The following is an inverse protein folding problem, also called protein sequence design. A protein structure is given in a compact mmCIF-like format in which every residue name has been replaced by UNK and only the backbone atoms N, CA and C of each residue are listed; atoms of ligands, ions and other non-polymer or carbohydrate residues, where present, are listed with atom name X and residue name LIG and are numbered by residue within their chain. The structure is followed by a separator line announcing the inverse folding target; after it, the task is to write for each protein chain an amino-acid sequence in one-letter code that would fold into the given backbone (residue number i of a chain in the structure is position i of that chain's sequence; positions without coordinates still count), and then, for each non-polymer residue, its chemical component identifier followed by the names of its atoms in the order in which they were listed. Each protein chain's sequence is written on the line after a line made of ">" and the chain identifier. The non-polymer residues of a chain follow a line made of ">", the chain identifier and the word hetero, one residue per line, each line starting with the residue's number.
data_IF_466513423323
#
_entry.id   IF_466513423323
#
_cell.length_a   1.000
_cell.length_b   1.000
_cell.length_c   1.000
_cell.angle_alpha   90.00
_cell.angle_beta   90.00
_cell.angle_gamma   90.00
#
_symmetry.space_group_name_H-M   'P 1'
#
loop_
_entity.id
_entity.type
_entity.pdbx_description
1 polymer ?
#
# COMPACT_ATOMS: atom_id res chain seq x y z
N UNK A 1 42.41 -7.07 -9.89
CA UNK A 1 40.95 -6.47 -10.19
C UNK A 1 40.42 -6.33 -8.73
N UNK A 2 40.62 -4.96 -8.04
CA UNK A 2 39.51 -5.41 -6.53
C UNK A 2 38.12 -5.42 -6.84
N UNK A 3 37.62 -6.55 -6.04
CA UNK A 3 35.79 -7.10 -6.81
C UNK A 3 35.86 -5.57 -5.31
N UNK A 4 35.30 -4.35 -5.82
CA UNK A 4 34.53 -3.31 -5.13
C UNK A 4 33.38 -4.41 -4.23
N UNK A 5 33.20 -4.68 -2.88
CA UNK A 5 32.15 -4.90 -2.11
C UNK A 5 31.04 -4.28 -2.18
N UNK A 6 30.10 -4.23 -3.30
CA UNK A 6 28.92 -3.50 -3.12
C UNK A 6 28.47 -3.97 -1.73
N UNK A 7 28.20 -2.69 -0.54
CA UNK A 7 27.62 -2.54 0.75
C UNK A 7 26.15 -3.32 0.42
N UNK A 8 25.84 -4.62 1.67
CA UNK A 8 24.85 -5.26 1.25
C UNK A 8 23.38 -4.65 1.53
N UNK A 9 23.10 -3.12 0.11
CA UNK A 9 22.08 -2.48 0.77
C UNK A 9 20.59 -3.44 0.51
N UNK A 10 20.65 -4.99 -0.12
CA UNK A 10 19.08 -5.50 -0.53
C UNK A 10 18.99 -6.28 0.44
N UNK A 11 19.46 -6.38 1.90
CA UNK A 11 19.10 -8.18 2.41
C UNK A 11 17.90 -7.54 3.31
N UNK A 12 17.08 -8.69 3.49
CA UNK A 12 15.92 -8.69 3.98
C UNK A 12 15.70 -7.82 5.13
N UNK A 13 16.36 -7.67 6.26
CA UNK A 13 16.41 -6.47 7.63
C UNK A 13 17.08 -5.59 7.18
N UNK A 14 17.07 -5.20 5.65
CA UNK A 14 17.63 -3.55 4.99
C UNK A 14 16.01 -3.36 4.81
N UNK A 15 15.37 -3.83 4.04
CA UNK A 15 14.27 -3.79 3.43
C UNK A 15 12.86 -3.68 4.40
N UNK A 16 12.86 -4.88 5.04
CA UNK A 16 11.78 -4.79 5.90
C UNK A 16 12.27 -3.19 7.42
N UNK A 17 13.72 -2.94 7.60
CA UNK A 17 13.67 -1.97 8.38
C UNK A 17 13.37 -0.70 8.08
N UNK A 18 13.66 -0.37 6.36
CA UNK A 18 13.22 0.58 5.62
C UNK A 18 11.97 0.55 5.75
N UNK A 19 11.09 -0.18 5.37
CA UNK A 19 9.55 -0.30 5.30
C UNK A 19 8.64 0.42 7.17
N UNK A 20 9.54 -0.57 7.99
CA UNK A 20 9.18 -0.16 9.55
C UNK A 20 9.41 0.82 9.53
N UNK A 21 9.83 2.12 9.01
CA UNK A 21 10.14 3.53 9.29
C UNK A 21 9.32 4.70 9.05
N UNK A 22 7.88 3.84 8.16
CA UNK A 22 7.23 3.99 7.69
C UNK A 22 5.85 4.09 8.45
N UNK A 23 6.14 3.03 9.64
CA UNK A 23 5.06 3.01 10.48
C UNK A 23 3.93 4.32 10.91
N UNK A 24 2.67 4.35 11.09
CA UNK A 24 2.54 5.26 11.93
C UNK A 24 1.83 6.74 10.49
N UNK A 25 2.33 6.26 9.57
CA UNK A 25 2.33 7.29 8.70
C UNK A 25 1.42 7.36 7.64
N UNK A 26 1.48 8.53 6.53
CA UNK A 26 0.52 8.68 5.72
C UNK A 26 1.31 8.70 4.24
N UNK A 27 1.19 7.71 3.52
CA UNK A 27 1.75 7.60 1.99
C UNK A 27 0.16 8.54 1.11
N UNK A 28 0.91 9.38 0.32
CA UNK A 28 -0.09 10.03 -0.41
C UNK A 28 0.56 9.64 -2.33
N UNK A 29 -0.46 9.19 -2.49
CA UNK A 29 -0.05 9.12 -4.24
C UNK A 29 -0.29 10.66 -4.91
N UNK A 30 0.51 10.71 -5.83
CA UNK A 30 0.89 12.17 -6.47
C UNK A 30 0.88 11.86 -7.91
N UNK A 31 0.64 12.75 -8.56
CA UNK A 31 0.75 13.04 -10.16
C UNK A 31 2.02 13.76 -10.71
N UNK A 32 2.05 14.79 -9.86
CA UNK A 32 2.35 16.10 -10.08
C UNK A 32 3.73 16.27 -8.97
N UNK A 33 4.80 16.95 -9.23
CA UNK A 33 5.72 17.48 -8.52
C UNK A 33 4.72 18.84 -7.06
N UNK A 34 4.13 19.20 -7.77
CA UNK A 34 3.41 20.06 -6.86
C UNK A 34 2.59 19.19 -5.64
N UNK A 35 1.94 18.43 -6.28
CA UNK A 35 1.54 17.07 -5.39
C UNK A 35 2.05 16.59 -4.13
N UNK A 36 3.42 16.59 -4.86
CA UNK A 36 4.63 15.50 -3.95
C UNK A 36 5.08 16.94 -3.05
N UNK A 37 5.35 18.11 -3.37
CA UNK A 37 5.23 18.97 -2.04
C UNK A 37 3.65 19.19 -1.34
N UNK A 38 2.53 19.13 -1.46
CA UNK A 38 1.77 19.20 -0.75
C UNK A 38 1.36 18.29 -0.32
N UNK A 39 1.93 17.23 -0.51
CA UNK A 39 1.69 15.77 0.80
C UNK A 39 2.81 15.82 1.55
N UNK A 40 4.25 16.18 1.19
CA UNK A 40 5.39 16.31 2.03
C UNK A 40 5.35 17.57 3.41
N UNK A 41 4.46 18.45 2.72
CA UNK A 41 4.49 19.83 3.83
C UNK A 41 3.43 19.68 4.64
N UNK A 42 2.23 18.58 4.51
CA UNK A 42 0.95 17.94 5.12
C UNK A 42 1.57 17.29 5.82
N UNK A 43 3.27 16.11 6.03
CA UNK A 43 3.97 15.23 6.84
C UNK A 43 3.81 14.27 6.34
N UNK A 44 3.18 13.95 5.11
CA UNK A 44 3.46 12.14 4.23
C UNK A 44 4.91 11.87 4.73
N UNK A 45 4.77 10.33 4.73
CA UNK A 45 6.13 9.95 4.97
C UNK A 45 6.64 9.35 4.02
N UNK A 46 5.71 9.21 2.72
CA UNK A 46 6.70 8.63 1.21
C UNK A 46 4.99 9.26 0.29
N UNK A 47 5.70 9.61 -0.52
CA UNK A 47 4.71 9.46 -1.89
C UNK A 47 4.96 8.41 -2.83
N UNK A 48 3.99 8.14 -3.79
CA UNK A 48 3.78 7.25 -4.22
C UNK A 48 3.32 7.83 -5.75
N UNK A 49 4.28 7.63 -6.51
CA UNK A 49 4.41 8.71 -7.82
C UNK A 49 3.75 7.40 -8.62
N UNK A 50 2.49 8.25 -9.34
CA UNK A 50 1.78 7.46 -10.61
C UNK A 50 1.45 8.71 -11.74
N UNK A 51 1.12 7.89 -13.21
CA UNK A 51 0.48 8.80 -13.55
C UNK A 51 -0.83 9.16 -13.75
N UNK A 52 -1.41 8.96 -13.25
CA UNK A 52 -2.75 9.12 -12.60
C UNK A 52 -3.62 8.32 -11.32
N UNK A 53 -4.11 8.76 -10.55
CA UNK A 53 -4.51 8.83 -9.66
C UNK A 53 -5.49 7.24 -9.38
N UNK A 54 -5.74 6.54 -8.47
CA UNK A 54 -6.33 5.38 -9.12
C UNK A 54 -7.85 6.20 -9.76
N UNK A 55 -9.10 6.67 -9.38
CA UNK A 55 -10.00 7.02 -9.94
C UNK A 55 -9.96 7.05 -11.42
N UNK A 56 -9.02 8.02 -11.56
CA UNK A 56 -8.35 9.03 -13.03
C UNK A 56 -8.26 7.18 -14.18
N UNK A 57 -7.88 6.22 -13.34
CA UNK A 57 -7.01 5.19 -14.07
C UNK A 57 -8.64 4.52 -14.57
N UNK A 58 -9.22 4.57 -13.45
CA UNK A 58 -10.96 3.85 -13.31
C UNK A 58 -11.71 4.51 -14.77
N UNK A 59 -11.72 5.59 -14.73
CA UNK A 59 -12.53 6.47 -15.35
C UNK A 59 -11.90 5.90 -16.47
N UNK A 60 -10.84 6.72 -17.35
CA UNK A 60 -10.14 5.99 -18.43
C UNK A 60 -10.30 4.67 -19.06
N UNK A 61 -10.57 3.42 -17.88
CA UNK A 61 -10.45 2.23 -18.41
C UNK A 61 -9.40 2.12 -19.42
N UNK A 62 -9.28 0.61 -20.15
CA UNK A 62 -7.63 0.06 -20.94
C UNK A 62 -6.85 -0.31 -19.47
N UNK A 63 -5.67 -0.15 -20.39
CA UNK A 63 -4.27 -0.82 -19.63
C UNK A 63 -3.83 -0.12 -19.19
N UNK A 64 -3.36 0.83 -18.11
CA UNK A 64 -2.74 1.05 -16.71
C UNK A 64 -1.37 0.39 -16.95
N UNK A 65 -0.29 1.16 -16.95
CA UNK A 65 1.37 0.62 -16.91
C UNK A 65 2.20 1.43 -16.05
N UNK A 66 3.44 1.08 -15.84
CA UNK A 66 3.94 2.02 -15.06
C UNK A 66 4.03 3.63 -15.60
N UNK A 67 4.31 4.64 -15.00
CA UNK A 67 4.83 6.13 -15.10
C UNK A 67 5.76 5.94 -16.12
N UNK A 68 6.02 7.47 -16.89
CA UNK A 68 6.51 8.03 -17.50
C UNK A 68 8.09 8.10 -16.54
N UNK A 69 9.25 7.84 -16.70
CA UNK A 69 10.65 8.11 -16.10
C UNK A 69 10.87 9.02 -16.11
N UNK A 70 10.32 10.02 -17.00
CA UNK A 70 10.93 11.35 -16.71
C UNK A 70 9.82 12.27 -15.45
N UNK A 71 8.84 11.63 -15.93
CA UNK A 71 7.57 12.51 -14.56
C UNK A 71 8.17 11.93 -13.29
N UNK A 72 8.20 10.54 -12.76
CA UNK A 72 9.07 10.26 -11.60
C UNK A 72 10.27 10.34 -11.65
N UNK A 73 11.03 11.42 -12.24
CA UNK A 73 12.70 11.77 -12.02
C UNK A 73 12.31 13.11 -11.31
N UNK A 74 11.49 13.82 -12.26
CA UNK A 74 10.46 15.21 -11.84
C UNK A 74 9.99 14.87 -10.44
N UNK A 75 9.54 14.00 -10.14
CA UNK A 75 8.38 13.82 -8.60
C UNK A 75 10.40 13.27 -7.68
N UNK A 76 11.01 12.65 -7.83
CA UNK A 76 12.02 12.62 -7.10
C UNK A 76 12.39 13.98 -6.72
N UNK A 77 12.96 14.99 -7.64
CA UNK A 77 13.36 16.39 -7.60
C UNK A 77 12.92 17.03 -6.73
N UNK A 78 11.89 16.52 -6.77
CA UNK A 78 10.73 17.99 -5.92
C UNK A 78 10.67 17.27 -4.51
N UNK A 79 10.96 16.59 -3.30
CA UNK A 79 10.82 16.12 -2.30
C UNK A 79 11.88 15.72 -1.73
N UNK A 80 11.68 16.03 -0.43
CA UNK A 80 12.76 14.96 0.26
C UNK A 80 12.45 13.41 0.91
N UNK A 81 11.09 13.41 1.33
CA UNK A 81 10.75 12.20 1.31
C UNK A 81 10.99 10.79 0.39
N UNK A 82 11.01 10.07 0.55
CA UNK A 82 10.89 8.78 0.01
C UNK A 82 9.94 8.55 -1.27
N UNK A 83 10.18 8.45 -2.33
CA UNK A 83 9.38 8.34 -3.35
C UNK A 83 9.82 6.82 -3.80
N UNK A 84 8.33 6.02 -3.77
CA UNK A 84 7.46 4.90 -4.38
C UNK A 84 7.05 5.12 -5.69
N UNK A 85 7.37 3.89 -6.48
CA UNK A 85 6.51 3.84 -7.86
C UNK A 85 5.89 2.53 -7.63
N UNK A 86 4.88 2.34 -8.90
CA UNK A 86 3.67 1.34 -9.11
C UNK A 86 4.96 0.44 -10.16
N UNK A 87 5.13 -0.82 -10.17
CA UNK A 87 5.44 -1.89 -11.28
C UNK A 87 3.77 -2.34 -11.54
N UNK A 88 3.76 -3.04 -12.88
CA UNK A 88 2.87 -4.10 -12.83
C UNK A 88 2.83 -5.40 -12.57
N UNK A 89 1.83 -6.33 -11.78
CA UNK A 89 1.82 -7.44 -11.26
C UNK A 89 2.57 -8.65 -12.58
N UNK A 90 3.65 -9.12 -12.47
CA UNK A 90 4.60 -10.01 -12.83
C UNK A 90 5.45 -9.17 -13.83
N UNK A 91 5.59 -7.75 -13.85
CA UNK A 91 6.06 -6.91 -14.79
C UNK A 91 7.50 -6.84 -14.27
N UNK A 92 8.64 -7.97 -14.14
CA UNK A 92 9.63 -7.83 -13.72
C UNK A 92 10.97 -6.11 -14.01
N UNK A 93 10.69 -6.50 -15.57
CA UNK A 93 11.44 -5.30 -16.67
C UNK A 93 10.93 -4.12 -16.21
N UNK A 94 9.45 -3.74 -15.96
CA UNK A 94 9.11 -2.49 -14.98
C UNK A 94 9.99 -2.12 -13.95
N UNK A 95 10.16 -3.01 -12.81
CA UNK A 95 11.03 -3.12 -11.90
C UNK A 95 12.06 -2.73 -11.86
N UNK A 96 12.68 -3.19 -12.93
CA UNK A 96 14.39 -3.28 -13.21
C UNK A 96 14.59 -1.60 -13.54
N UNK A 97 13.65 -0.94 -14.19
CA UNK A 97 13.81 0.12 -15.11
C UNK A 97 13.62 1.23 -13.47
N UNK A 98 12.34 0.90 -12.60
CA UNK A 98 12.39 1.42 -11.39
C UNK A 98 13.58 1.87 -10.32
N UNK A 99 13.77 0.67 -10.17
CA UNK A 99 15.30 0.09 -9.78
C UNK A 99 16.72 1.08 -9.85
N UNK A 100 16.34 1.06 -11.36
CA UNK A 100 17.54 1.95 -11.80
C UNK A 100 17.40 3.47 -12.37
N UNK A 101 15.96 3.77 -12.29
CA UNK A 101 15.87 5.29 -11.55
C UNK A 101 16.07 6.12 -10.06
N UNK A 102 16.47 4.81 -9.19
CA UNK A 102 15.99 5.22 -8.07
C UNK A 102 15.13 5.66 -6.92
N UNK A 103 14.38 4.85 -7.60
CA UNK A 103 13.19 4.40 -6.23
C UNK A 103 13.23 4.11 -5.21
N UNK A 104 12.81 4.71 -4.04
CA UNK A 104 12.68 3.97 -2.93
C UNK A 104 12.26 2.97 -2.47
N UNK A 105 10.68 2.57 -3.22
CA UNK A 105 9.92 1.26 -3.09
C UNK A 105 8.99 1.40 -4.36
N UNK A 106 8.96 0.16 -4.48
CA UNK A 106 8.22 -0.22 -6.03
C UNK A 106 7.13 -1.14 -5.52
N UNK A 107 5.78 -0.37 -5.43
CA UNK A 107 4.56 -1.43 -5.23
C UNK A 107 4.09 -2.31 -6.40
N UNK A 108 4.44 -3.79 -6.61
CA UNK A 108 3.90 -4.53 -7.40
C UNK A 108 2.02 -4.72 -7.34
N UNK A 109 1.65 -3.57 -8.11
CA UNK A 109 0.39 -3.10 -7.85
C UNK A 109 -0.32 -3.64 -8.98
N UNK A 110 -1.92 -3.88 -7.93
CA UNK A 110 -3.37 -4.66 -8.69
C UNK A 110 -4.11 -3.30 -9.36
N UNK A 111 -3.21 -2.24 -8.81
CA UNK A 111 -3.91 -1.03 -9.88
C UNK A 111 -3.58 -0.59 -10.93
N UNK A 112 -2.97 -0.97 -11.66
CA UNK A 112 -2.11 -1.07 -12.86
C UNK A 112 -2.79 -2.56 -13.73
N UNK A 113 -2.90 -2.31 -14.74
CA UNK A 113 -3.27 -4.09 -15.40
C UNK A 113 -2.04 -5.02 -15.13
N UNK A 114 -2.83 -6.04 -14.64
CA UNK A 114 -1.40 -7.16 -14.30
C UNK A 114 -0.81 -7.48 -15.90
N UNK A 115 0.39 -7.58 -16.04
CA UNK A 115 1.36 -8.29 -17.22
C UNK A 115 1.47 -9.80 -16.92
N UNK A 116 1.69 -10.66 -15.81
CA UNK A 116 0.89 -11.62 -15.91
C UNK A 116 0.04 -12.37 -15.05
N UNK A 117 -0.85 -13.11 -15.44
CA UNK A 117 -1.94 -13.73 -14.43
C UNK A 117 -1.61 -14.83 -13.37
N UNK A 118 -0.18 -15.00 -13.58
CA UNK A 118 -0.35 -16.88 -12.74
C UNK A 118 1.06 -16.57 -11.89
N UNK A 119 2.42 -15.37 -12.41
CA UNK A 119 3.63 -15.12 -11.67
C UNK A 119 3.66 -13.89 -11.58
N UNK A 120 3.77 -13.59 -9.88
CA UNK A 120 3.87 -12.27 -9.14
C UNK A 120 5.82 -12.26 -9.79
N UNK A 121 6.27 -10.98 -9.49
CA UNK A 121 7.91 -10.66 -9.73
C UNK A 121 8.64 -11.12 -8.30
N UNK A 122 9.91 -11.98 -8.89
CA UNK A 122 11.15 -12.47 -7.46
C UNK A 122 11.01 -11.24 -7.15
N UNK A 123 11.02 -11.00 -5.55
CA UNK A 123 11.64 -9.50 -5.54
C UNK A 123 12.62 -9.49 -4.27
N UNK A 124 13.07 -10.80 -3.98
CA UNK A 124 14.85 -11.00 -3.85
C UNK A 124 15.54 -10.78 -4.60
N UNK A 125 15.57 -10.54 -5.93
CA UNK A 125 15.85 -10.22 -7.16
C UNK A 125 16.65 -8.94 -7.15
N UNK A 126 15.71 -8.11 -6.03
CA UNK A 126 15.98 -6.28 -6.24
C UNK A 126 17.01 -6.37 -4.64
N UNK A 127 17.08 -4.97 -4.82
CA UNK A 127 17.91 -4.43 -3.36
C UNK A 127 16.85 -3.54 -2.91
N UNK A 128 15.31 -2.86 -3.85
CA UNK A 128 14.57 -2.34 -2.92
C UNK A 128 13.63 -2.67 -2.65
N UNK A 129 12.98 -2.45 -1.31
CA UNK A 129 12.07 -3.07 -0.70
C UNK A 129 11.01 -2.74 -1.63
N UNK A 130 9.51 -4.28 -1.75
CA UNK A 130 8.71 -3.89 -1.86
C UNK A 130 7.60 -4.09 -1.23
N UNK A 131 6.49 -3.36 -1.97
CA UNK A 131 4.99 -3.10 -1.27
C UNK A 131 4.18 -4.28 -1.94
N UNK A 132 3.06 -4.81 -1.56
CA UNK A 132 1.96 -5.62 -2.43
C UNK A 132 0.71 -5.36 -1.35
N UNK A 133 -0.35 -5.82 -2.31
CA UNK A 133 -1.65 -5.62 -2.04
C UNK A 133 -1.85 -6.89 -1.52
N UNK A 134 -2.84 -6.98 -0.43
CA UNK A 134 -3.12 -8.06 -0.28
C UNK A 134 -4.58 -8.30 0.19
N UNK A 135 -6.04 -9.12 0.17
CA UNK A 135 -7.12 -9.14 0.59
C UNK A 135 -7.41 -10.24 1.66
N UNK A 136 -6.33 -10.49 2.11
CA UNK A 136 -6.45 -11.96 3.42
C UNK A 136 -4.85 -12.28 3.64
N UNK A 137 -5.15 -13.00 4.58
CA UNK A 137 -3.94 -13.35 5.16
C UNK A 137 -2.87 -14.68 4.40
N UNK A 138 -3.33 -15.32 3.54
CA UNK A 138 -3.14 -16.21 3.07
C UNK A 138 -2.43 -15.41 1.40
N UNK A 139 -2.83 -14.11 0.66
CA UNK A 139 -2.43 -13.49 0.25
C UNK A 139 -1.65 -12.78 0.37
N UNK A 140 -1.31 -12.60 1.50
CA UNK A 140 -0.33 -11.73 2.30
C UNK A 140 1.42 -12.14 2.56
N UNK A 141 0.93 -13.73 2.99
CA UNK A 141 1.57 -14.50 3.28
C UNK A 141 2.59 -15.33 1.80
N UNK A 142 1.66 -15.06 0.99
CA UNK A 142 2.47 -15.41 -0.21
C UNK A 142 3.49 -14.28 -0.84
N UNK A 143 3.05 -13.00 -0.89
CA UNK A 143 4.02 -11.80 -1.21
C UNK A 143 5.18 -11.76 -0.78
N UNK A 144 4.93 -11.80 0.98
CA UNK A 144 5.79 -11.97 1.88
C UNK A 144 6.94 -13.40 1.48
N UNK A 145 6.56 -14.32 0.93
CA UNK A 145 7.21 -15.64 0.62
C UNK A 145 8.11 -14.96 -0.37
N UNK A 146 7.33 -14.08 -1.32
CA UNK A 146 8.12 -13.57 -2.68
C UNK A 146 8.74 -12.66 -2.18
N UNK A 147 9.14 -11.86 -1.05
CA UNK A 147 9.90 -10.70 -0.46
C UNK A 147 9.18 -9.57 -0.38
N UNK A 148 8.05 -9.16 -0.46
CA UNK A 148 7.42 -7.77 -0.04
C UNK A 148 7.45 -7.84 1.52
N UNK A 149 8.19 -6.60 1.33
CA UNK A 149 8.90 -5.61 2.57
C UNK A 149 7.55 -4.93 3.79
N UNK A 150 6.24 -5.09 2.76
CA UNK A 150 4.94 -4.58 3.03
C UNK A 150 3.94 -4.78 2.47
N UNK A 151 3.17 -4.83 3.37
CA UNK A 151 1.50 -5.53 2.78
C UNK A 151 0.63 -3.88 2.93
N UNK A 152 -0.28 -4.21 2.18
CA UNK A 152 -1.40 -3.41 2.00
C UNK A 152 -2.56 -3.80 2.33
N UNK A 153 -3.89 -3.15 2.45
CA UNK A 153 -4.99 -3.70 1.62
C UNK A 153 -5.12 -3.24 0.52
N UNK A 154 -6.01 -4.36 -0.67
CA UNK A 154 -6.49 -3.85 -1.75
C UNK A 154 -7.15 -2.72 -1.61
N UNK A 155 -8.33 -3.64 -1.12
CA UNK A 155 -9.39 -1.75 -0.81
C UNK A 155 -9.92 -2.34 -2.30
N UNK A 156 -10.34 -1.05 -2.74
CA UNK A 156 -11.17 -0.97 -3.86
C UNK A 156 -10.28 0.30 -4.02
N UNK A 157 -9.35 0.63 -4.96
CA UNK A 157 -9.06 1.72 -5.16
C UNK A 157 -9.47 2.80 -6.15
N UNK A 158 -9.56 4.22 -5.95
CA UNK A 158 -9.89 5.55 -6.10
C UNK A 158 -11.91 4.98 -6.45
N UNK A 159 -11.98 4.22 -5.44
CA UNK A 159 -13.67 4.45 -5.17
C UNK A 159 -13.90 5.14 -4.43
N UNK A 160 -13.26 5.88 -3.71
CA UNK A 160 -13.64 6.62 -2.41
C UNK A 160 -14.55 5.60 -1.48
N UNK A 161 -14.48 4.38 -1.31
CA UNK A 161 -15.97 3.76 -0.52
C UNK A 161 -14.51 2.98 0.37
N UNK A 162 -14.64 3.27 1.28
CA UNK A 162 -13.61 2.18 2.64
C UNK A 162 -14.11 0.92 2.57
N UNK A 163 -15.49 0.59 2.05
CA UNK A 163 -14.97 -0.83 3.21
C UNK A 163 -15.33 -1.91 2.77
N UNK A 164 -14.11 -1.94 1.47
CA UNK A 164 -13.50 -3.16 0.98
C UNK A 164 -12.08 -3.35 1.59
N UNK A 165 -11.48 -2.24 1.66
CA UNK A 165 -10.54 -1.91 2.42
C UNK A 165 -10.74 -2.16 4.26
N UNK A 166 -11.69 -1.86 5.04
CA UNK A 166 -11.94 -2.23 6.23
C UNK A 166 -12.11 -3.72 6.13
N UNK A 167 -13.00 -4.51 5.01
CA UNK A 167 -13.09 -6.07 4.99
C UNK A 167 -11.74 -7.13 5.01
N UNK A 168 -10.79 -6.43 4.18
CA UNK A 168 -9.55 -6.48 4.37
C UNK A 168 -8.46 -6.76 5.57
N UNK A 169 -8.53 -5.78 6.25
CA UNK A 169 -7.75 -5.60 7.03
C UNK A 169 -8.26 -6.58 8.10
N UNK A 170 -10.05 -6.32 8.24
CA UNK A 170 -10.22 -7.12 9.87
C UNK A 170 -10.06 -8.82 8.85
N UNK A 171 -9.98 -9.36 7.99
CA UNK A 171 -9.30 -10.37 7.32
C UNK A 171 -8.63 -11.21 7.80
N UNK A 172 -7.52 -10.02 7.56
CA UNK A 172 -5.74 -10.53 8.05
C UNK A 172 -6.13 -10.44 9.13
N UNK A 173 -6.73 -9.24 10.12
CA UNK A 173 -5.94 -9.26 11.45
C UNK A 173 -6.81 -10.89 12.68
N UNK A 174 -7.93 -10.80 11.50
CA UNK A 174 -8.92 -11.81 12.23
C UNK A 174 -8.22 -13.45 12.06
N UNK A 175 -7.51 -13.20 11.21
CA UNK A 175 -6.26 -14.87 10.64
C UNK A 175 -5.33 -15.02 11.86
N UNK A 176 -5.00 -13.70 11.37
CA UNK A 176 -3.28 -13.68 12.85
C UNK A 176 -4.38 -14.21 14.13
N UNK A 177 -5.51 -13.95 14.39
CA UNK A 177 -5.42 -14.40 15.84
C UNK A 177 -6.19 -15.46 15.55
N UNK A 178 -6.86 -15.63 14.97
CA UNK A 178 -7.18 -17.60 14.67
C UNK A 178 -6.12 -17.95 15.13
N UNK A 179 -5.42 -17.85 13.88
CA UNK A 179 -3.96 -18.71 13.96
C UNK A 179 -3.01 -18.72 15.30
N UNK A 180 -2.63 -17.68 15.76
CA UNK A 180 -2.36 -17.56 17.26
C UNK A 180 -2.80 -18.04 18.32
N UNK A 181 -4.29 -18.68 17.95
CA UNK A 181 -5.20 -19.55 19.11
C UNK A 181 -5.19 -20.90 18.49
N UNK A 182 -4.08 -21.30 17.86
CA UNK A 182 -4.34 -22.78 17.21
C UNK A 182 -3.42 -23.51 18.42
N UNK A 183 -3.84 -24.89 17.90
CA UNK A 183 -2.46 -25.86 18.74
C UNK A 183 -1.10 -25.68 17.60
N UNK A 184 -0.41 -26.58 17.43
CA UNK A 184 1.08 -26.33 16.68
C UNK A 184 0.57 -27.43 15.22
N UNK A 185 0.19 -28.54 16.18
CA UNK A 185 -0.31 -29.51 15.00
C UNK A 185 -1.42 -29.10 13.80
N UNK A 186 -2.24 -28.02 13.89
CA UNK A 186 -3.28 -27.58 12.98
C UNK A 186 -2.35 -26.74 12.22
N UNK A 187 -1.24 -25.96 12.53
CA UNK A 187 -0.66 -25.08 11.16
C UNK A 187 -0.18 -25.29 10.02
N UNK A 188 -0.35 -27.16 9.97
CA UNK A 188 0.15 -27.70 8.60
C UNK A 188 -1.02 -27.46 7.40
N UNK A 189 -2.22 -28.05 8.80
CA UNK A 189 -3.60 -27.99 7.74
C UNK A 189 -3.57 -26.66 7.27
N UNK A 190 -3.93 -25.69 8.35
CA UNK A 190 -3.93 -24.04 7.84
C UNK A 190 -3.14 -23.18 6.94
N UNK A 191 -1.74 -23.86 7.22
CA UNK A 191 -1.09 -23.47 5.90
C UNK A 191 -1.29 -23.75 4.72
N UNK A 192 -1.27 -25.23 4.49
CA UNK A 192 -2.10 -25.65 2.98
C UNK A 192 -3.22 -24.80 2.48
N UNK A 193 -4.41 -24.17 3.25
CA UNK A 193 -5.93 -24.21 3.16
C UNK A 193 -5.93 -22.63 2.94
N UNK A 194 -4.57 -22.11 3.84
CA UNK A 194 -4.62 -20.52 3.08
C UNK A 194 -3.39 -20.25 1.87
N UNK A 195 -3.17 -21.56 1.55
CA UNK A 195 -1.96 -21.71 0.43
C UNK A 195 -0.50 -20.67 0.49
N UNK A 196 -0.16 -21.09 1.92
CA UNK A 196 1.02 -20.20 2.55
C UNK A 196 2.23 -21.00 2.68
N UNK A 197 3.25 -20.55 2.64
CA UNK A 197 4.30 -20.84 3.36
C UNK A 197 4.36 -21.48 4.97
N UNK A 198 4.40 -22.45 5.44
CA UNK A 198 4.43 -22.91 6.07
C UNK A 198 5.26 -22.30 7.03
N UNK A 199 6.35 -21.82 7.24
CA UNK A 199 7.25 -21.11 8.11
C UNK A 199 6.82 -19.82 8.71
N UNK A 200 5.93 -19.04 7.16
CA UNK A 200 5.14 -18.06 7.65
C UNK A 200 4.11 -18.01 8.45
N UNK A 201 3.25 -19.06 8.59
CA UNK A 201 2.51 -19.69 9.02
C UNK A 201 2.44 -20.20 10.73
N UNK A 202 3.96 -20.63 10.93
CA UNK A 202 4.85 -20.90 12.07
C UNK A 202 4.69 -19.12 12.75
N UNK A 203 5.56 -18.48 12.13
CA UNK A 203 5.76 -16.97 12.71
C UNK A 203 4.64 -16.67 13.13
N UNK A 204 3.29 -16.37 12.45
CA UNK A 204 2.41 -15.68 12.79
C UNK A 204 1.93 -16.32 14.21
N UNK A 205 1.75 -17.96 14.06
CA UNK A 205 1.67 -18.45 15.44
C UNK A 205 2.31 -17.98 16.77
N UNK A 206 3.48 -17.58 16.44
CA UNK A 206 4.44 -17.61 17.64
C UNK A 206 4.38 -15.98 17.76
N UNK A 207 4.49 -15.14 17.04
CA UNK A 207 4.67 -13.44 17.10
C UNK A 207 3.16 -13.08 17.33
N UNK A 208 2.20 -14.08 16.77
CA UNK A 208 1.01 -12.83 16.68
C UNK A 208 0.54 -11.68 15.87
N UNK A 209 1.41 -11.67 14.76
CA UNK A 209 1.59 -10.53 14.26
C UNK A 209 2.19 -10.82 12.62
N UNK A 210 2.28 -10.31 11.40
CA UNK A 210 3.00 -10.15 10.32
C UNK A 210 4.38 -9.66 10.54
N UNK A 211 5.40 -10.17 9.77
CA UNK A 211 6.97 -9.87 10.07
C UNK A 211 7.24 -8.51 9.54
N UNK A 212 5.98 -8.17 8.48
CA UNK A 212 6.39 -6.93 8.06
C UNK A 212 4.95 -5.84 8.41
N UNK A 213 4.92 -4.72 7.98
CA UNK A 213 4.43 -3.30 8.03
C UNK A 213 3.08 -3.83 7.13
N UNK A 214 1.82 -3.61 7.62
CA UNK A 214 0.74 -3.94 6.87
C UNK A 214 -0.25 -2.60 7.36
N UNK A 215 -0.71 -1.91 5.83
CA UNK A 215 -0.80 -0.62 5.57
C UNK A 215 -2.52 -0.60 5.67
N UNK A 216 -3.22 0.08 4.93
CA UNK A 216 -4.68 0.64 4.57
C UNK A 216 -4.33 1.22 3.61
N UNK A 217 -4.45 0.87 2.04
CA UNK A 217 -5.10 1.47 1.05
C UNK A 217 -6.30 0.64 0.39
N UNK A 218 -7.55 1.66 -0.66
CA UNK A 218 -8.11 1.75 -1.33
C UNK A 218 -9.36 2.36 -0.31
N UNK A 219 -9.87 3.18 -1.04
CA UNK A 219 -10.97 4.38 -0.80
C UNK A 219 -11.23 5.00 0.20
N UNK A 220 -9.82 5.02 0.93
CA UNK A 220 -9.93 6.18 2.11
C UNK A 220 -10.17 7.51 1.07
N UNK A 221 -11.08 8.07 2.17
CA UNK A 221 -11.49 9.57 1.44
C UNK A 221 -11.72 10.67 2.22
N UNK A 222 -11.69 10.80 3.82
CA UNK A 222 -12.22 11.23 5.01
C UNK A 222 -10.88 11.08 6.05
N UNK A 223 -10.61 12.05 6.71
CA UNK A 223 -9.90 11.91 8.40
C UNK A 223 -10.45 10.88 8.90
N UNK A 224 -11.73 10.39 9.32
CA UNK A 224 -12.56 9.63 9.82
C UNK A 224 -12.04 8.50 9.40
N UNK A 225 -11.90 7.92 8.35
CA UNK A 225 -11.62 7.06 7.35
C UNK A 225 -10.11 6.24 7.37
N UNK A 226 -9.16 7.76 7.72
CA UNK A 226 -7.76 6.64 7.90
C UNK A 226 -7.52 6.84 9.33
N UNK A 227 -8.20 7.24 10.50
CA UNK A 227 -8.70 6.75 12.03
C UNK A 227 -9.38 5.71 11.98
N UNK A 228 -10.15 5.49 11.56
CA UNK A 228 -11.12 4.12 11.58
C UNK A 228 -10.05 3.03 11.04
N UNK A 229 -9.46 3.16 10.11
CA UNK A 229 -8.33 1.98 9.66
C UNK A 229 -6.90 1.54 10.54
N UNK A 230 -6.71 2.91 11.66
CA UNK A 230 -5.65 2.82 12.41
C UNK A 230 -6.04 2.39 13.39
N UNK A 231 -7.72 2.70 14.15
CA UNK A 231 -7.94 1.96 15.33
C UNK A 231 -8.45 0.67 15.26
N UNK A 232 -8.67 0.08 14.36
CA UNK A 232 -8.58 -1.14 13.47
C UNK A 232 -7.65 -2.04 13.93
N UNK A 233 -6.04 -1.44 13.65
CA UNK A 233 -5.27 -1.90 13.93
C UNK A 233 -3.55 -2.47 12.79
N UNK A 234 -4.09 -1.36 12.07
CA UNK A 234 -3.16 -1.35 10.55
C UNK A 234 -1.68 -0.63 10.64
N UNK A 235 -1.06 -0.37 10.34
CA UNK A 235 0.54 0.82 10.51
C UNK A 235 0.79 1.74 9.92
N UNK A 236 -0.26 1.79 8.85
CA UNK A 236 -0.50 3.23 8.63
C UNK A 236 -1.40 3.59 7.13
N UNK A 237 -1.23 4.35 6.23
CA UNK A 237 -2.40 4.18 5.32
C UNK A 237 -1.90 5.01 4.20
N UNK A 238 -2.38 4.58 2.65
CA UNK A 238 -2.04 5.24 1.67
C UNK A 238 -3.53 5.66 1.09
N UNK A 239 -3.34 6.91 1.08
CA UNK A 239 -4.08 8.20 0.35
C UNK A 239 -3.89 8.43 -0.97
N UNK A 240 -4.45 8.58 -2.02
CA UNK A 240 -4.44 8.77 -3.35
C UNK A 240 -5.72 9.91 -3.76
N UNK A 241 -6.36 9.24 -4.38
CA UNK A 241 -7.76 9.80 -5.12
C UNK A 241 -8.91 10.47 -4.08
N UNK A 242 -8.30 10.32 -2.98
CA UNK A 242 -9.59 10.77 -1.28
C UNK A 242 -8.75 12.26 -1.34
N UNK A 243 -7.40 12.73 -1.70
CA UNK A 243 -7.14 13.61 -1.53
C UNK A 243 -7.15 14.62 -2.74
N UNK A 244 -6.43 14.12 -3.36
CA UNK A 244 -6.27 15.37 -4.76
C UNK A 244 -7.59 15.32 -5.53
N UNK A 245 -8.69 14.53 -5.40
CA UNK A 245 -10.05 14.58 -5.86
C UNK A 245 -11.05 15.22 -4.82
N UNK A 246 -10.52 15.71 -3.72
CA UNK A 246 -11.61 16.55 -3.16
C UNK A 246 -11.23 17.96 -3.26
N UNK A 247 -12.40 18.83 -2.67
CA UNK A 247 -12.35 20.41 -3.08
C UNK A 247 -10.97 21.43 -2.33
N UNK A 248 -10.58 20.86 -1.70
CA UNK A 248 -9.50 21.24 -0.87
C UNK A 248 -8.07 20.18 -0.61
N UNK A 249 -7.46 19.67 -1.64
CA UNK A 249 -5.82 18.75 -1.33
C UNK A 249 -5.38 19.10 -0.17
N UNK A 250 -5.12 20.64 0.04
CA UNK A 250 -4.29 20.84 0.67
C UNK A 250 -4.20 20.80 1.96
N UNK A 251 -5.97 21.23 2.33
CA UNK A 251 -6.46 20.90 3.95
C UNK A 251 -7.06 19.76 4.35
N UNK A 252 -7.33 19.07 3.16
CA UNK A 252 -8.11 17.46 2.56
C UNK A 252 -6.71 16.81 3.45
N UNK A 253 -5.40 17.19 3.04
CA UNK A 253 -3.99 16.01 2.92
C UNK A 253 -3.68 16.65 4.78
N UNK A 254 -3.70 17.80 5.04
CA UNK A 254 -3.35 18.16 6.85
C UNK A 254 -3.88 17.01 7.65
N UNK A 255 -5.30 17.39 7.34
CA UNK A 255 -6.08 16.75 8.14
C UNK A 255 -6.31 15.32 8.22
N UNK A 256 -5.95 14.42 7.08
CA UNK A 256 -5.91 13.31 6.96
C UNK A 256 -4.27 12.45 7.86
N UNK A 257 -3.38 13.38 7.81
CA UNK A 257 -2.13 13.19 8.60
C UNK A 257 -2.40 13.78 9.75
N UNK A 258 -2.82 14.66 10.53
CA UNK A 258 -3.33 14.33 11.71
C UNK A 258 -4.65 13.54 12.56
N UNK A 259 -5.34 12.92 11.33
CA UNK A 259 -6.19 12.00 12.21
C UNK A 259 -5.72 10.50 12.43
N UNK A 260 -4.60 10.56 11.36
CA UNK A 260 -3.58 9.33 11.29
C UNK A 260 -2.92 9.33 12.59
N UNK A 261 -2.19 10.39 13.33
CA UNK A 261 -1.29 10.37 13.73
C UNK A 261 -2.10 10.51 15.32
N UNK A 262 -3.39 10.78 15.49
CA UNK A 262 -3.73 11.26 16.67
C UNK A 262 -5.49 10.98 16.58
N UNK A 263 -5.26 9.22 16.10
CA UNK A 263 -6.33 8.27 15.59
C UNK A 263 -7.11 7.64 16.97
N UNK A 264 -6.70 7.90 17.94
CA UNK A 264 -7.23 7.83 19.50
C UNK A 264 -7.77 9.14 19.86
N UNK A 265 -7.53 10.07 19.36
CA UNK A 265 -8.11 11.42 19.89
C UNK A 265 -9.18 11.76 19.29
N UNK A 266 -10.71 11.57 19.72
CA UNK A 266 -12.10 12.14 19.36
C UNK A 266 -12.33 13.49 19.42
N UNK A 267 -11.55 14.11 20.11
CA UNK A 267 -11.66 15.79 20.22
C UNK A 267 -10.61 16.32 19.16
N UNK A 268 -9.56 15.57 18.95
CA UNK A 268 -8.80 15.83 17.49
C UNK A 268 -9.47 15.73 15.99
N UNK A 269 -10.02 14.40 16.31
CA UNK A 269 -10.69 14.37 14.64
C UNK A 269 -11.93 14.69 15.07
N UNK A 270 -12.70 15.33 15.99
CA UNK A 270 -13.70 16.54 15.24
C UNK A 270 -12.95 17.81 15.08
N UNK A 271 -12.17 18.16 15.34
CA UNK A 271 -11.59 19.53 15.01
C UNK A 271 -10.62 19.18 13.66
N UNK A 272 -10.41 18.31 13.36
CA UNK A 272 -9.59 18.41 11.88
C UNK A 272 -10.64 17.78 11.02
N UNK A 273 -12.09 17.57 11.37
CA UNK A 273 -12.96 17.25 10.30
C UNK A 273 -13.98 18.29 10.05
N UNK A 274 -13.79 19.47 10.41
CA UNK A 274 -14.47 20.74 9.97
C UNK A 274 -13.86 21.43 8.84
N UNK A 275 -14.36 21.94 8.00
CA UNK A 275 -14.42 23.23 7.09
C UNK A 275 -13.54 22.47 5.93
N UNK A 276 -13.49 21.06 5.61
CA UNK A 276 -12.78 20.48 4.96
C UNK A 276 -13.02 20.69 3.27
N UNK A 277 -14.38 21.60 3.09
CA UNK A 277 -15.07 21.46 1.96
C UNK A 277 -15.74 19.70 1.57
N UNK A 278 -16.01 19.77 0.19
CA UNK A 278 -16.48 18.25 -0.28
C UNK A 278 -15.63 17.58 -0.73
N UNK A 279 -15.83 16.00 -0.22
CA UNK A 279 -14.97 14.73 -0.19
C UNK A 279 -14.91 14.51 -1.70
N UNK A 280 -14.04 13.95 -2.05
CA UNK A 280 -14.27 13.39 -3.79
C UNK A 280 -15.62 12.44 -3.29
N UNK A 281 -16.17 12.59 -4.91
CA UNK A 281 -17.24 11.58 -5.03
C UNK A 281 -16.99 10.15 -5.11
N UNK A 282 -17.86 9.34 -3.92
CA UNK A 282 -17.78 8.02 -3.80
C UNK A 282 -19.00 7.11 -4.55
N UNK A 283 -18.21 5.92 -4.76
CA UNK A 283 -19.03 4.81 -6.17
C UNK A 283 -18.91 3.49 -4.61
N UNK A 284 -20.37 3.24 -4.93
CA UNK A 284 -20.76 1.92 -4.10
C UNK A 284 -20.17 1.25 -4.64
N UNK A 285 -19.19 0.02 -4.10
CA UNK A 285 -18.01 -1.13 -4.66
C UNK A 285 -19.48 -2.36 -5.19
N UNK A 286 -20.66 -2.05 -3.90
CA UNK A 286 -21.66 -3.57 -4.59
C UNK A 286 -22.09 -3.52 -5.63
N UNK A 287 -21.94 -2.36 -6.35
CA UNK A 287 -22.90 -2.19 -8.01
C UNK A 287 -21.73 -2.40 -8.82
N UNK A 288 -20.44 -2.32 -8.91
CA UNK A 288 -19.19 -2.11 -9.57
C UNK A 288 -19.42 -4.39 -9.60
N UNK A 289 -19.53 -4.08 -11.28
CA UNK A 289 -19.07 -5.45 -11.71
C UNK A 289 -17.50 -5.78 -11.41
N UNK A 290 -17.55 -7.76 -11.33
CA UNK A 290 -16.55 -8.45 -10.63
C UNK A 290 -15.15 -7.46 -11.54
N UNK A 291 -15.16 -7.76 -12.90
CA UNK A 291 -14.25 -7.32 -13.86
C UNK A 291 -14.20 -6.08 -13.81
N UNK A 292 -14.15 -5.23 -13.18
CA UNK A 292 -14.23 -3.70 -12.99
C UNK A 292 -13.51 -3.55 -11.59
N UNK A 293 -13.57 -4.51 -10.33
CA UNK A 293 -12.60 -4.17 -9.20
C UNK A 293 -11.44 -4.54 -9.68
N UNK A 294 -10.25 -4.00 -9.22
CA UNK A 294 -8.78 -4.20 -8.90
C UNK A 294 -8.63 -5.22 -8.20
N UNK A 295 -9.45 -4.98 -6.82
CA UNK A 295 -8.73 -6.33 -5.87
C UNK A 295 -8.70 -7.65 -6.23
N UNK A 296 -9.72 -7.94 -7.25
CA UNK A 296 -9.70 -9.25 -7.91
C UNK A 296 -8.29 -9.52 -8.20
N UNK A 297 -7.61 -8.54 -8.80
CA UNK A 297 -6.34 -8.90 -10.16
C UNK A 297 -5.27 -9.44 -9.18
N UNK A 298 -4.45 -10.28 -9.82
CA UNK A 298 -3.25 -11.26 -9.34
C UNK A 298 -3.26 -11.66 -7.57
N UNK A 299 -4.18 -12.94 -8.06
CA UNK A 299 -4.65 -13.05 -6.14
C UNK A 299 -3.66 -14.10 -5.69
#
# INVERSE_FOLDING_TARGET
>A
MATEIKPNTGTWAVKSGLAQMLKGGVIMDVVTPDQAKIAENAGAVAVMALERVPSDIRAAGGVARMSDPQMFAEIIESVTIPVMAMARIGHFVEAQVLEALGTDYIDESEVLTPADENNHINKHDFSVPFVCGARDLGEALRRIGEGAAMIRTKGEAGSGNIVEAVRHARKVLGQINHIKGMEIDELMATARDLKAPYELVKEIHETGSLPVVNFAAGGISTPSDAALMMQIGVDGVFVGSGIFKSENPQIMADAIVKATTHYKDPEMLASVSKGLGASMPGLDVRNMPESEQFATRGW
#
